data_IF_177046918352
#
_entry.id   IF_177046918352
#
_cell.length_a   1.000
_cell.length_b   1.000
_cell.length_c   1.000
_cell.angle_alpha   90.00
_cell.angle_beta   90.00
_cell.angle_gamma   90.00
#
_symmetry.space_group_name_H-M   'P 1'
#
loop_
_entity.id
_entity.type
_entity.pdbx_description
1 polymer ?
#
# COMPACT_ATOMS: atom_id res chain seq x y z
N UNK A 1 1.53 51.84 2.13
CA UNK A 1 1.50 50.82 0.74
C UNK A 1 3.11 50.09 1.30
N UNK A 2 2.49 49.03 1.14
CA UNK A 2 3.97 48.10 1.14
C UNK A 2 3.83 47.57 -0.23
N UNK A 3 4.77 47.97 -1.15
CA UNK A 3 5.10 47.17 -2.53
C UNK A 3 6.17 46.03 -2.00
N UNK A 4 4.86 44.96 -2.38
CA UNK A 4 5.70 43.29 -2.42
C UNK A 4 7.21 43.42 -3.59
N UNK A 5 8.16 43.26 -2.64
CA UNK A 5 9.26 42.70 -3.61
C UNK A 5 9.18 41.27 -4.52
N UNK A 6 8.84 41.18 -5.02
CA UNK A 6 8.71 39.96 -5.98
C UNK A 6 10.62 39.10 -5.84
N UNK A 7 10.48 37.83 -5.52
CA UNK A 7 11.60 37.25 -5.42
C UNK A 7 12.87 37.35 -6.83
N UNK A 8 14.03 37.45 -6.81
CA UNK A 8 14.94 37.28 -8.01
C UNK A 8 14.55 36.46 -8.35
N UNK A 9 14.10 35.63 -8.26
CA UNK A 9 13.84 34.57 -8.61
C UNK A 9 12.65 34.26 -9.74
N UNK A 10 11.64 34.65 -9.37
CA UNK A 10 10.22 35.09 -9.83
C UNK A 10 10.88 35.70 -11.13
N UNK A 11 11.28 36.98 -10.85
CA UNK A 11 11.73 37.47 -12.39
C UNK A 11 12.45 36.85 -13.35
N UNK A 12 13.90 35.94 -12.64
CA UNK A 12 14.20 35.42 -13.67
C UNK A 12 13.52 33.90 -14.32
N UNK A 13 12.78 33.65 -13.60
CA UNK A 13 11.70 32.67 -14.61
C UNK A 13 10.84 33.17 -15.36
N UNK A 14 9.69 34.63 -14.81
CA UNK A 14 9.35 35.32 -15.59
C UNK A 14 9.97 35.82 -17.01
N UNK A 15 11.05 36.49 -17.24
CA UNK A 15 11.61 36.81 -18.17
C UNK A 15 12.05 35.69 -19.28
N UNK A 16 12.44 34.44 -18.70
CA UNK A 16 12.52 33.20 -19.75
C UNK A 16 11.58 32.35 -20.19
N UNK A 17 10.38 32.56 -19.84
CA UNK A 17 9.13 31.92 -20.66
C UNK A 17 8.98 33.06 -21.14
N UNK A 18 9.13 34.31 -21.27
CA UNK A 18 8.92 35.05 -22.46
C UNK A 18 9.65 35.31 -23.43
N UNK A 19 10.66 35.20 -23.52
CA UNK A 19 11.73 34.88 -24.16
C UNK A 19 11.74 33.45 -25.50
N UNK A 20 11.03 32.43 -24.92
CA UNK A 20 10.55 31.41 -25.06
C UNK A 20 9.23 31.48 -26.15
N UNK A 21 8.33 32.53 -25.27
CA UNK A 21 7.01 32.19 -25.96
C UNK A 21 7.76 33.51 -27.40
N UNK A 22 8.82 34.20 -27.52
CA UNK A 22 9.02 35.02 -28.79
C UNK A 22 9.86 34.16 -29.76
N UNK A 23 10.33 32.83 -29.65
CA UNK A 23 10.92 32.06 -30.09
C UNK A 23 12.31 32.33 -30.52
N UNK A 24 12.72 32.44 -29.29
CA UNK A 24 14.28 32.55 -29.04
C UNK A 24 15.03 31.07 -28.79
N UNK A 25 15.58 30.31 -29.23
CA UNK A 25 16.38 28.99 -28.85
C UNK A 25 16.79 29.39 -27.43
N UNK A 26 16.12 28.81 -26.40
CA UNK A 26 16.48 28.48 -24.91
C UNK A 26 17.38 26.35 -25.30
N UNK A 27 18.66 26.43 -25.84
CA UNK A 27 19.57 25.25 -25.80
C UNK A 27 19.87 25.54 -24.12
N UNK A 28 19.94 24.35 -23.16
CA UNK A 28 20.35 23.91 -22.08
C UNK A 28 20.50 24.13 -21.14
N UNK A 29 19.23 24.87 -20.43
CA UNK A 29 18.76 25.13 -19.08
C UNK A 29 17.78 23.69 -18.55
N UNK A 30 16.73 23.70 -19.54
CA UNK A 30 15.83 22.14 -19.71
C UNK A 30 16.51 20.91 -19.35
N UNK A 31 18.12 21.16 -20.68
CA UNK A 31 18.82 20.14 -20.66
C UNK A 31 19.81 19.47 -19.42
N UNK A 32 20.29 20.26 -18.95
CA UNK A 32 20.93 20.69 -17.83
C UNK A 32 19.88 20.09 -16.22
N UNK A 33 18.69 21.02 -15.89
CA UNK A 33 17.89 20.05 -15.27
C UNK A 33 17.30 18.73 -15.19
N UNK A 34 17.38 17.98 -16.33
CA UNK A 34 17.04 16.84 -16.44
C UNK A 34 18.61 15.69 -16.25
N UNK A 35 19.52 16.00 -16.59
CA UNK A 35 21.06 15.62 -15.89
C UNK A 35 21.40 15.10 -14.94
N UNK A 36 20.29 15.64 -13.71
CA UNK A 36 21.03 15.68 -12.07
C UNK A 36 19.95 15.14 -12.03
N UNK A 37 18.88 14.00 -12.21
CA UNK A 37 17.98 13.56 -11.80
C UNK A 37 18.55 11.94 -11.63
N UNK A 38 18.01 11.31 -10.79
CA UNK A 38 18.28 9.76 -10.86
C UNK A 38 18.17 8.91 -11.07
N UNK A 39 18.93 8.33 -11.63
CA UNK A 39 18.13 6.89 -12.87
C UNK A 39 17.03 6.37 -12.07
N UNK A 40 16.00 5.69 -13.01
CA UNK A 40 14.89 5.40 -12.35
C UNK A 40 14.91 4.12 -11.72
N UNK A 41 15.94 3.46 -12.16
CA UNK A 41 16.06 1.81 -11.39
C UNK A 41 16.45 2.04 -9.97
N UNK A 42 17.18 3.19 -9.85
CA UNK A 42 17.67 3.77 -8.46
C UNK A 42 17.17 4.01 -7.93
N UNK A 43 15.84 5.03 -8.18
CA UNK A 43 14.68 5.15 -7.29
C UNK A 43 14.09 4.14 -7.12
N UNK A 44 13.84 3.15 -8.16
CA UNK A 44 13.32 2.08 -7.90
C UNK A 44 14.01 0.72 -6.84
N UNK A 45 15.16 0.61 -7.02
CA UNK A 45 16.15 0.61 -5.54
C UNK A 45 15.75 0.55 -4.39
N UNK A 46 15.92 1.79 -3.83
CA UNK A 46 15.51 3.06 -2.95
C UNK A 46 14.25 2.51 -2.27
N UNK A 47 13.17 2.07 -3.37
CA UNK A 47 11.60 2.04 -2.56
C UNK A 47 11.84 0.60 -2.28
N UNK A 48 12.31 -0.38 -2.81
CA UNK A 48 12.16 -1.74 -2.35
C UNK A 48 13.12 -1.94 -1.12
N UNK A 49 14.14 -1.18 -0.64
CA UNK A 49 15.09 -1.04 0.53
C UNK A 49 13.95 -0.57 1.60
N UNK A 50 13.35 0.61 0.83
CA UNK A 50 12.31 0.86 2.04
C UNK A 50 11.02 0.32 2.19
N UNK A 51 10.47 -0.64 1.42
CA UNK A 51 8.94 -1.45 1.80
C UNK A 51 9.89 -2.54 2.79
N UNK A 52 10.84 -3.09 2.00
CA UNK A 52 11.83 -4.21 2.86
C UNK A 52 11.64 -3.76 4.14
N UNK A 53 12.72 -2.94 4.59
CA UNK A 53 12.66 -2.16 5.93
C UNK A 53 11.17 -1.92 6.83
N UNK A 54 9.73 -1.79 6.33
CA UNK A 54 9.45 -2.13 7.14
C UNK A 54 8.76 -3.10 7.02
N UNK A 55 8.27 -3.77 5.88
CA UNK A 55 8.16 -5.05 6.28
C UNK A 55 8.63 -6.06 7.64
N UNK A 56 10.13 -5.29 7.76
CA UNK A 56 10.93 -6.12 8.59
C UNK A 56 10.41 -5.48 10.06
N UNK A 57 10.05 -4.23 10.23
CA UNK A 57 9.54 -3.72 11.27
C UNK A 57 8.46 -4.47 11.65
N UNK A 58 7.78 -4.77 10.99
CA UNK A 58 6.72 -5.78 11.55
C UNK A 58 6.85 -6.06 12.89
N UNK A 59 8.07 -7.59 12.96
CA UNK A 59 8.74 -8.32 13.99
C UNK A 59 9.00 -7.97 15.10
N UNK A 60 9.36 -6.53 15.34
CA UNK A 60 9.42 -6.34 16.74
C UNK A 60 8.18 -5.67 17.17
N UNK A 61 7.25 -5.12 16.47
CA UNK A 61 6.20 -4.50 17.20
C UNK A 61 5.13 -6.02 17.33
N UNK A 62 5.71 -6.94 16.85
CA UNK A 62 4.42 -8.16 17.46
C UNK A 62 4.72 -9.02 18.22
N UNK A 63 4.62 -7.82 19.64
CA UNK A 63 4.92 -8.45 21.04
C UNK A 63 4.07 -8.01 21.87
N UNK A 64 3.72 -8.24 23.06
CA UNK A 64 2.82 -8.22 24.21
C UNK A 64 2.85 -6.87 24.52
N UNK A 65 1.58 -5.96 25.02
CA UNK A 65 2.30 -4.33 25.75
C UNK A 65 1.71 -4.28 26.79
N UNK A 66 1.44 -3.09 27.75
CA UNK A 66 0.88 -3.14 28.88
C UNK A 66 -0.90 -3.08 28.56
N UNK A 67 -1.36 -2.42 27.36
CA UNK A 67 -2.81 -2.35 27.10
C UNK A 67 -3.28 -2.90 26.29
N UNK A 68 -3.87 -4.10 25.87
CA UNK A 68 -4.01 -5.06 24.80
C UNK A 68 -5.37 -5.02 25.19
N UNK A 69 -6.19 -4.69 23.78
CA UNK A 69 -8.02 -4.18 23.70
C UNK A 69 -8.38 -5.96 22.67
N UNK A 70 -9.18 -6.41 22.71
CA UNK A 70 -9.95 -7.16 22.47
C UNK A 70 -11.01 -6.34 21.63
N UNK A 71 -12.14 -6.86 19.81
CA UNK A 71 -12.68 -6.28 19.19
C UNK A 71 -13.34 -7.05 18.84
N UNK A 72 -13.60 -7.92 20.04
CA UNK A 72 -14.13 -9.17 19.14
C UNK A 72 -15.73 -9.18 19.57
N UNK A 73 -16.80 -9.46 18.50
CA UNK A 73 -18.39 -9.08 18.73
C UNK A 73 -18.78 -10.51 18.42
N UNK A 74 -20.29 -10.18 19.10
CA UNK A 74 -20.87 -11.95 18.92
C UNK A 74 -20.66 -12.65 18.07
N UNK A 75 -21.16 -11.82 16.62
CA UNK A 75 -20.98 -12.49 15.48
C UNK A 75 -19.58 -13.34 14.90
N UNK A 76 -18.75 -12.65 15.74
CA UNK A 76 -16.99 -13.42 15.26
C UNK A 76 -17.28 -14.77 16.16
N UNK A 77 -17.79 -15.34 17.17
CA UNK A 77 -18.15 -16.55 17.62
C UNK A 77 -18.74 -17.13 16.78
N UNK A 78 -20.00 -16.83 15.72
CA UNK A 78 -20.48 -17.75 14.72
C UNK A 78 -19.94 -18.00 13.75
N UNK A 79 -18.84 -17.52 13.11
CA UNK A 79 -17.86 -18.28 12.49
C UNK A 79 -16.60 -19.43 12.91
N UNK A 80 -17.07 -20.12 12.32
CA UNK A 80 -16.66 -21.07 12.55
C UNK A 80 -15.09 -21.48 11.81
N UNK A 81 -14.11 -21.78 12.97
CA UNK A 81 -12.49 -22.01 12.18
C UNK A 81 -12.69 -22.86 11.00
N UNK A 82 -12.19 -22.85 10.38
CA UNK A 82 -11.64 -23.75 8.97
C UNK A 82 -10.02 -23.88 8.54
N UNK A 83 -9.46 -24.57 9.15
CA UNK A 83 -7.93 -24.26 8.64
C UNK A 83 -8.07 -24.46 7.41
N UNK A 84 -8.34 -25.73 6.62
CA UNK A 84 -8.52 -25.33 4.84
C UNK A 84 -8.23 -24.12 4.21
N UNK A 85 -8.94 -22.79 5.12
CA UNK A 85 -8.62 -21.49 4.86
C UNK A 85 -7.00 -21.26 4.82
N UNK A 86 -6.32 -21.74 5.56
CA UNK A 86 -4.75 -21.49 5.47
C UNK A 86 -3.80 -21.26 3.89
N UNK A 87 -4.52 -21.82 3.22
CA UNK A 87 -3.94 -21.79 1.64
C UNK A 87 -4.22 -20.53 1.05
N UNK A 88 -5.79 -19.95 1.15
CA UNK A 88 -5.85 -18.38 0.58
C UNK A 88 -5.22 -17.35 1.57
N UNK A 89 -5.29 -17.64 3.17
CA UNK A 89 -4.51 -17.04 4.26
C UNK A 89 -2.82 -16.91 3.38
N UNK A 90 -2.10 -17.62 3.52
CA UNK A 90 -1.04 -18.02 3.38
C UNK A 90 -0.59 -17.02 1.77
N UNK A 91 -1.30 -17.70 0.36
CA UNK A 91 -1.55 -16.99 -0.87
C UNK A 91 -1.37 -15.46 -0.66
N UNK A 92 -1.82 -14.59 0.30
CA UNK A 92 -1.14 -12.82 0.01
C UNK A 92 0.44 -12.93 -0.17
N UNK A 93 0.95 -13.82 0.21
CA UNK A 93 2.85 -13.74 -0.22
C UNK A 93 3.05 -13.86 -1.73
N UNK A 94 2.44 -14.98 -1.91
CA UNK A 94 2.54 -15.03 -3.94
C UNK A 94 1.41 -13.82 -4.46
N UNK A 95 0.01 -13.44 -4.14
CA UNK A 95 -0.01 -11.95 -4.65
C UNK A 95 0.81 -10.77 -4.79
N UNK A 96 1.34 -10.58 -3.46
CA UNK A 96 2.38 -9.86 -3.09
C UNK A 96 3.50 -10.18 -4.43
N UNK A 97 4.02 -10.92 -4.21
CA UNK A 97 5.00 -11.27 -5.21
C UNK A 97 4.75 -10.91 -6.73
N UNK A 98 3.58 -11.51 -7.30
CA UNK A 98 3.46 -11.18 -8.31
C UNK A 98 2.77 -9.75 -9.16
N UNK A 99 2.14 -9.19 -7.80
CA UNK A 99 1.79 -7.53 -7.96
C UNK A 99 3.23 -6.85 -8.02
N UNK A 100 4.34 -7.40 -6.66
CA UNK A 100 5.63 -6.60 -7.32
C UNK A 100 6.67 -6.48 -8.13
N UNK A 101 5.95 -7.74 -8.80
CA UNK A 101 7.04 -8.06 -10.28
C UNK A 101 6.24 -7.54 -11.43
N UNK A 102 4.82 -7.03 -11.64
CA UNK A 102 3.83 -6.51 -11.88
C UNK A 102 4.36 -4.81 -12.25
N UNK A 103 4.62 -4.43 -11.04
CA UNK A 103 4.67 -3.04 -10.57
C UNK A 103 6.00 -2.54 -10.91
N UNK A 104 7.41 -3.65 -11.23
CA UNK A 104 8.77 -3.23 -11.52
C UNK A 104 8.34 -2.92 -12.96
N UNK A 105 7.59 -3.42 -13.91
CA UNK A 105 7.78 -3.12 -15.17
C UNK A 105 6.45 -1.81 -15.63
N UNK A 106 6.28 -0.99 -14.53
CA UNK A 106 5.78 0.08 -14.61
C UNK A 106 6.93 1.10 -15.15
N UNK A 107 6.30 2.67 -15.00
CA UNK A 107 7.30 3.91 -15.60
C UNK A 107 7.63 3.92 -14.03
N UNK A 108 8.90 4.69 -13.70
CA UNK A 108 9.14 5.22 -12.21
C UNK A 108 8.20 6.00 -11.36
N UNK A 109 7.75 6.75 -12.29
CA UNK A 109 6.27 7.50 -11.35
C UNK A 109 5.83 6.68 -11.09
N UNK A 110 5.11 6.03 -11.97
CA UNK A 110 3.71 5.03 -10.94
C UNK A 110 4.39 4.27 -10.56
N UNK A 111 5.48 3.60 -10.53
CA UNK A 111 6.51 2.65 -9.01
C UNK A 111 5.98 3.62 -7.74
N UNK A 112 6.94 4.48 -7.95
CA UNK A 112 7.01 5.40 -6.72
C UNK A 112 5.61 5.79 -6.05
N UNK A 113 4.42 5.98 -6.93
CA UNK A 113 3.02 5.86 -5.97
C UNK A 113 2.69 4.85 -5.91
N UNK A 114 2.91 3.77 -6.62
CA UNK A 114 2.60 2.43 -6.33
C UNK A 114 3.47 1.71 -4.77
N UNK A 115 4.50 2.32 -4.56
CA UNK A 115 5.57 1.63 -3.64
C UNK A 115 4.66 2.86 -2.34
N UNK A 116 4.77 4.13 -2.54
CA UNK A 116 4.46 5.08 -1.67
C UNK A 116 2.94 4.75 -0.93
N UNK A 117 2.04 4.20 -1.99
CA UNK A 117 0.30 3.93 -1.24
C UNK A 117 0.90 2.71 -0.12
N UNK A 118 1.64 1.81 -0.66
CA UNK A 118 2.25 0.51 0.17
C UNK A 118 3.08 1.08 1.41
N UNK A 119 3.92 1.91 1.29
CA UNK A 119 4.52 2.56 3.06
C UNK A 119 3.61 2.96 3.30
N UNK A 120 2.71 3.57 3.06
CA UNK A 120 1.38 4.51 3.70
C UNK A 120 0.61 3.48 4.72
N UNK A 121 0.17 2.17 3.76
CA UNK A 121 -0.55 1.54 4.34
C UNK A 121 -0.28 0.32 5.94
N UNK A 122 1.50 0.06 5.57
CA UNK A 122 2.30 -0.42 6.63
C UNK A 122 2.74 0.42 7.57
N UNK A 123 3.08 1.89 7.00
CA UNK A 123 3.06 3.03 8.01
C UNK A 123 1.68 3.40 9.14
N UNK A 124 0.54 3.68 8.32
CA UNK A 124 -0.64 3.92 8.83
C UNK A 124 -0.90 2.65 10.23
N UNK A 125 -1.09 1.49 9.73
CA UNK A 125 -1.28 0.36 10.25
C UNK A 125 -0.46 -0.07 11.41
N UNK A 126 1.12 0.26 11.49
CA UNK A 126 1.77 0.42 13.05
C UNK A 126 1.82 1.12 13.46
N UNK A 127 1.40 2.86 13.19
CA UNK A 127 1.17 3.76 13.83
C UNK A 127 -0.28 3.12 15.21
N UNK A 128 -1.02 2.25 14.53
CA UNK A 128 -2.24 1.88 15.12
C UNK A 128 -1.63 0.77 15.78
N UNK A 129 -1.03 -0.07 15.51
CA UNK A 129 -0.23 -1.19 16.70
C UNK A 129 0.51 -0.63 17.55
N UNK A 130 0.72 0.46 17.27
CA UNK A 130 1.93 0.82 18.62
C UNK A 130 1.13 1.71 19.38
N UNK A 131 -0.10 2.72 19.26
CA UNK A 131 -0.93 3.04 20.37
C UNK A 131 -1.95 2.61 20.64
N UNK A 132 -2.81 1.61 19.49
CA UNK A 132 -3.53 0.62 19.83
C UNK A 132 -3.65 -0.58 19.92
N UNK A 133 -2.68 -1.33 20.83
CA UNK A 133 -2.62 -2.81 20.23
C UNK A 133 -4.25 -3.87 20.74
N UNK A 134 -4.05 -4.81 19.99
CA UNK A 134 -4.90 -5.48 19.94
C UNK A 134 -4.73 -6.81 20.06
N UNK A 135 -5.18 -7.56 20.17
CA UNK A 135 -5.21 -9.56 19.80
C UNK A 135 -6.71 -10.29 19.85
N UNK A 136 -6.40 -11.63 19.08
CA UNK A 136 -7.40 -12.29 18.62
C UNK A 136 -7.28 -13.62 19.32
N UNK A 137 -8.35 -14.43 20.08
CA UNK A 137 -8.60 -15.11 20.87
C UNK A 137 -8.38 -16.33 19.53
N UNK A 138 -7.63 -17.24 19.47
CA UNK A 138 -7.43 -18.11 18.99
C UNK A 138 -7.48 -19.76 18.86
N UNK A 139 -8.94 -20.63 18.98
CA UNK A 139 -9.11 -21.97 19.11
C UNK A 139 -7.77 -22.74 18.99
N UNK A 140 -8.05 -23.83 19.79
CA UNK A 140 -7.16 -24.84 19.55
C UNK A 140 -7.51 -25.32 18.34
N UNK A 141 -6.13 -25.91 17.56
CA UNK A 141 -6.73 -26.28 16.12
C UNK A 141 -6.35 -27.83 16.86
N UNK A 142 -7.18 -28.94 16.67
CA UNK A 142 -6.98 -30.28 16.85
C UNK A 142 -6.76 -31.25 16.03
N UNK A 143 -7.62 -30.89 14.63
CA UNK A 143 -7.07 -31.82 13.28
C UNK A 143 -5.76 -32.18 12.96
N UNK A 144 -5.71 -33.32 12.50
CA UNK A 144 -4.11 -34.23 12.02
C UNK A 144 -4.22 -34.07 10.80
N UNK A 145 -5.04 -32.80 9.72
CA UNK A 145 -4.59 -32.81 8.85
C UNK A 145 -3.83 -31.83 7.90
N UNK A 146 -3.06 -31.78 7.01
CA UNK A 146 -2.15 -31.23 6.24
C UNK A 146 -2.10 -29.51 7.03
N UNK A 147 -3.82 -28.84 6.53
CA UNK A 147 -3.96 -27.89 6.50
C UNK A 147 -4.45 -27.60 8.08
N UNK A 148 -5.07 -28.11 9.01
CA UNK A 148 -4.36 -28.12 10.59
C UNK A 148 -3.63 -27.88 10.90
N UNK A 149 -2.32 -28.47 10.20
CA UNK A 149 -0.74 -28.67 10.83
C UNK A 149 -0.02 -27.52 10.18
N UNK A 150 -0.53 -26.77 9.13
CA UNK A 150 0.14 -25.72 8.37
C UNK A 150 -0.16 -24.67 9.32
N UNK A 151 -1.82 -24.41 9.85
CA UNK A 151 -2.55 -23.46 10.58
C UNK A 151 -1.85 -23.01 11.88
N UNK A 152 -1.45 -24.53 12.61
CA UNK A 152 -1.05 -24.44 13.94
C UNK A 152 0.40 -23.80 14.02
N UNK A 153 1.17 -24.21 12.67
CA UNK A 153 2.95 -23.86 12.56
C UNK A 153 2.46 -21.98 12.15
N UNK A 154 1.02 -21.39 11.66
CA UNK A 154 0.91 -19.87 11.56
C UNK A 154 0.98 -19.36 12.98
N UNK A 155 0.28 -20.33 13.61
CA UNK A 155 -0.29 -19.38 14.68
C UNK A 155 1.10 -19.41 15.88
N UNK A 156 1.75 -20.37 15.41
CA UNK A 156 3.31 -20.39 16.44
C UNK A 156 4.19 -19.43 16.13
N UNK A 157 4.30 -19.04 14.60
CA UNK A 157 5.12 -18.25 14.07
C UNK A 157 4.72 -16.47 14.63
N UNK A 158 3.54 -16.35 14.34
CA UNK A 158 2.93 -14.82 14.56
C UNK A 158 1.91 -15.16 15.22
N UNK A 159 2.48 -14.24 16.33
CA UNK A 159 1.77 -13.71 17.78
C UNK A 159 0.27 -13.46 17.42
N UNK A 160 -0.89 -13.53 18.34
CA UNK A 160 -1.63 -13.00 18.08
C UNK A 160 -2.38 -11.60 18.35
N UNK A 161 -0.77 -10.76 18.18
CA UNK A 161 -0.99 -9.14 18.56
C UNK A 161 -0.98 -8.55 16.84
N UNK A 162 -1.42 -7.43 17.46
CA UNK A 162 -1.28 -6.26 16.22
C UNK A 162 -2.69 -6.78 15.25
N UNK A 163 -4.00 -6.97 16.01
CA UNK A 163 -4.64 -7.51 15.07
C UNK A 163 -5.66 -6.62 14.25
N UNK A 164 -5.83 -5.39 14.88
CA UNK A 164 -6.74 -4.42 14.37
C UNK A 164 -5.35 -3.04 13.85
N UNK A 165 -5.99 -2.65 12.68
CA UNK A 165 -6.16 -2.86 11.43
C UNK A 165 -5.98 -4.27 10.50
N UNK A 166 -6.57 -4.77 10.04
CA UNK A 166 -5.99 -6.16 9.33
C UNK A 166 -4.77 -5.96 8.32
N UNK A 167 -3.50 -6.50 8.28
CA UNK A 167 -2.81 -6.03 7.27
C UNK A 167 -3.23 -7.11 5.97
N UNK A 168 -3.65 -7.92 6.30
CA UNK A 168 -3.90 -8.97 4.97
C UNK A 168 -5.14 -8.37 4.36
N UNK A 169 -6.06 -8.16 5.50
CA UNK A 169 -7.33 -7.04 4.18
C UNK A 169 -6.92 -5.93 3.61
N UNK A 170 -5.85 -5.15 4.53
CA UNK A 170 -5.71 -3.55 3.83
C UNK A 170 -4.68 -3.95 2.20
N UNK A 171 -3.58 -4.54 2.89
CA UNK A 171 -3.05 -4.84 1.57
C UNK A 171 -3.66 -5.66 0.49
N UNK A 172 -4.66 -6.80 0.69
CA UNK A 172 -4.94 -7.13 -0.48
C UNK A 172 -6.10 -6.29 -1.32
N UNK A 173 -6.81 -5.43 -0.31
CA UNK A 173 -7.88 -4.58 -0.78
C UNK A 173 -6.53 -3.02 -1.74
N UNK A 174 -5.58 -2.31 -0.92
CA UNK A 174 -4.90 -2.25 -1.47
C UNK A 174 -4.31 -2.43 -3.24
N UNK A 175 -3.86 -3.77 -3.38
CA UNK A 175 -3.60 -4.36 -4.53
C UNK A 175 -4.52 -4.16 -5.72
N UNK A 176 -5.74 -4.93 -4.88
CA UNK A 176 -6.65 -4.44 -6.33
C UNK A 176 -7.11 -3.48 -6.64
N UNK A 177 -6.90 -2.24 -5.93
CA UNK A 177 -6.85 -0.49 -6.01
C UNK A 177 -5.67 -0.27 -7.31
N UNK A 178 -4.64 -0.62 -6.81
CA UNK A 178 -3.47 -0.48 -7.39
C UNK A 178 -2.93 -1.25 -9.00
N UNK A 179 -3.85 -2.09 -8.95
CA UNK A 179 -4.13 -2.94 -9.95
C UNK A 179 -4.95 -2.54 -11.25
N UNK A 180 -6.12 -1.78 -10.66
CA UNK A 180 -7.26 -1.13 -11.23
C UNK A 180 -6.65 0.41 -12.23
N UNK A 181 -5.31 0.83 -11.43
CA UNK A 181 -4.70 1.99 -11.50
C UNK A 181 -3.51 1.54 -12.63
N UNK A 182 -2.73 0.41 -12.86
CA UNK A 182 -2.13 0.02 -14.08
C UNK A 182 -3.02 -0.44 -15.00
N UNK A 183 -4.29 -0.48 -15.15
CA UNK A 183 -5.17 -0.58 -16.44
C UNK A 183 -5.51 -2.05 -16.95
N UNK A 184 -5.11 -2.80 -15.57
CA UNK A 184 -5.06 -4.82 -15.94
C UNK A 184 -6.66 -5.12 -16.37
N UNK A 185 -6.15 -6.03 -17.59
CA UNK A 185 -7.78 -6.74 -17.52
C UNK A 185 -7.73 -7.96 -16.43
N UNK A 186 -6.49 -8.57 -15.78
CA UNK A 186 -6.85 -9.49 -14.88
C UNK A 186 -7.61 -8.75 -13.56
N UNK A 187 -7.70 -7.30 -13.27
CA UNK A 187 -7.89 -6.88 -12.05
C UNK A 187 -9.29 -7.45 -11.67
N UNK A 188 -10.31 -8.29 -12.20
CA UNK A 188 -11.75 -8.55 -11.92
C UNK A 188 -10.78 -10.00 -10.80
N UNK A 189 -10.00 -10.47 -11.37
CA UNK A 189 -9.21 -11.85 -10.81
C UNK A 189 -8.63 -11.99 -9.83
N UNK A 190 -8.03 -10.41 -9.74
CA UNK A 190 -7.09 -10.39 -8.49
C UNK A 190 -8.10 -9.84 -7.41
N UNK A 191 -9.15 -9.36 -7.56
CA UNK A 191 -10.76 -8.82 -6.97
C UNK A 191 -10.97 -9.67 -6.02
N UNK A 192 -11.53 -10.89 -6.87
CA UNK A 192 -11.79 -12.21 -6.32
C UNK A 192 -10.65 -13.12 -5.45
N UNK A 193 -9.54 -13.16 -5.95
CA UNK A 193 -8.48 -13.44 -4.93
C UNK A 193 -8.38 -13.28 -4.02
N UNK A 194 -8.18 -11.40 -3.85
CA UNK A 194 -7.96 -10.89 -2.68
C UNK A 194 -9.69 -11.20 -1.53
N UNK A 195 -10.66 -11.29 -2.11
CA UNK A 195 -11.98 -11.64 -1.09
C UNK A 195 -11.61 -12.75 -0.52
N UNK A 196 -11.00 -13.78 -0.95
CA UNK A 196 -10.63 -15.56 -0.43
C UNK A 196 -9.54 -14.81 0.50
N UNK A 197 -8.80 -14.55 0.00
CA UNK A 197 -7.66 -14.13 1.51
C UNK A 197 -8.26 -13.39 2.64
N UNK A 198 -9.32 -11.97 2.30
CA UNK A 198 -10.33 -11.48 3.44
C UNK A 198 -10.54 -12.06 3.90
N UNK A 199 -11.44 -12.98 3.47
CA UNK A 199 -12.46 -14.32 4.24
C UNK A 199 -11.79 -15.35 5.37
N UNK A 200 -10.63 -15.59 4.00
CA UNK A 200 -9.67 -16.55 5.04
C UNK A 200 -8.94 -15.71 6.61
N UNK A 201 -8.72 -14.62 6.59
CA UNK A 201 -8.70 -14.27 8.16
C UNK A 201 -9.73 -14.74 9.03
N UNK A 202 -10.53 -14.33 8.99
CA UNK A 202 -11.62 -14.47 9.27
C UNK A 202 -11.84 -16.05 9.80
N UNK A 203 -11.64 -16.68 9.13
CA UNK A 203 -12.20 -18.08 9.23
C UNK A 203 -10.96 -19.05 9.55
N UNK A 204 -9.71 -18.45 9.56
CA UNK A 204 -8.50 -18.94 10.21
C UNK A 204 -8.45 -18.30 11.55
N UNK A 205 -9.50 -17.44 12.00
CA UNK A 205 -9.36 -17.09 13.34
C UNK A 205 -7.88 -15.95 13.60
N UNK A 206 -7.53 -15.50 12.54
CA UNK A 206 -6.59 -14.53 12.47
C UNK A 206 -6.74 -13.00 13.07
N UNK A 207 -8.15 -12.70 12.34
CA UNK A 207 -8.82 -11.07 12.24
C UNK A 207 -10.30 -11.26 12.85
N UNK A 208 -10.57 -10.58 13.58
CA UNK A 208 -12.00 -10.33 13.94
C UNK A 208 -13.07 -9.36 12.85
N UNK A 209 -13.93 -9.49 12.58
CA UNK A 209 -14.71 -8.59 11.61
C UNK A 209 -14.43 -6.91 11.76
N UNK A 210 -14.58 -6.18 12.59
CA UNK A 210 -13.80 -4.68 13.05
C UNK A 210 -12.58 -4.87 12.07
N UNK A 211 -11.06 -5.50 12.56
CA UNK A 211 -10.04 -6.00 11.95
C UNK A 211 -10.24 -5.88 10.52
N UNK A 212 -11.02 -6.39 9.87
CA UNK A 212 -11.38 -6.16 8.40
C UNK A 212 -11.91 -4.86 7.72
N UNK A 213 -12.83 -4.16 8.23
CA UNK A 213 -13.53 -3.22 8.40
C UNK A 213 -12.26 -1.91 8.66
N UNK A 214 -11.12 -1.94 9.52
CA UNK A 214 -10.32 -1.55 9.28
C UNK A 214 -9.14 -1.56 8.22
N UNK A 215 -9.10 -2.82 8.13
CA UNK A 215 -7.76 -2.72 7.01
C UNK A 215 -7.96 -2.05 5.83
N UNK A 216 -9.74 -2.35 5.51
CA UNK A 216 -10.43 -1.57 4.07
C UNK A 216 -10.01 -0.18 4.08
N UNK A 217 -10.11 0.14 5.85
CA UNK A 217 -10.41 2.27 5.61
C UNK A 217 -8.67 2.59 5.42
N UNK A 218 -7.62 1.53 5.92
CA UNK A 218 -6.10 2.04 5.88
C UNK A 218 -6.05 1.93 4.88
N UNK A 219 -6.71 0.53 3.61
CA UNK A 219 -6.11 0.29 1.92
C UNK A 219 -6.67 1.55 1.38
N UNK A 220 -8.02 2.26 1.82
CA UNK A 220 -8.58 3.83 0.94
C UNK A 220 -7.93 4.83 1.47
N UNK A 221 -7.63 5.36 2.65
CA UNK A 221 -6.30 6.14 3.10
C UNK A 221 -5.57 6.01 2.50
N UNK A 222 -4.91 4.85 2.40
CA UNK A 222 -3.25 5.07 1.90
C UNK A 222 -3.48 4.92 0.15
N UNK A 223 -4.47 4.33 -0.33
CA UNK A 223 -4.50 4.69 -1.72
C UNK A 223 -4.61 6.35 -2.43
N UNK A 224 -5.65 6.49 -2.23
CA UNK A 224 -6.26 7.97 -1.74
C UNK A 224 -4.45 9.33 -1.57
N UNK A 225 -4.31 9.14 -0.70
CA UNK A 225 -3.44 9.74 0.13
C UNK A 225 -1.89 10.03 -1.18
N UNK A 226 -1.38 8.10 -1.74
CA UNK A 226 -0.62 7.95 -2.46
C UNK A 226 -0.95 8.98 -3.50
N UNK A 227 -2.16 9.05 -4.22
CA UNK A 227 -2.58 9.37 -5.36
C UNK A 227 -2.51 10.75 -5.07
N UNK A 228 -2.91 11.77 -4.35
CA UNK A 228 -2.80 13.06 -4.26
C UNK A 228 -1.84 13.67 -4.04
N UNK A 229 -0.57 12.74 -3.05
CA UNK A 229 0.87 13.62 -2.89
C UNK A 229 1.92 13.31 -3.93
N UNK A 230 1.45 12.14 -5.05
CA UNK A 230 2.02 11.72 -6.20
C UNK A 230 1.49 13.04 -7.37
N UNK A 231 0.67 13.29 -7.26
CA UNK A 231 -0.06 14.27 -7.81
C UNK A 231 0.88 15.78 -7.38
N UNK A 232 0.80 16.14 -6.31
CA UNK A 232 1.75 16.99 -6.36
C UNK A 232 2.98 17.13 -6.18
N UNK A 233 3.49 16.16 -6.23
CA UNK A 233 5.07 15.98 -6.87
C UNK A 233 5.52 16.00 -8.07
N UNK A 234 4.59 15.52 -8.80
CA UNK A 234 4.75 15.84 -10.92
C UNK A 234 3.99 17.12 -11.29
N UNK A 235 4.14 18.02 -10.28
CA UNK A 235 3.78 19.26 -11.05
C UNK A 235 2.57 19.69 -11.80
N UNK A 236 1.33 19.85 -11.70
CA UNK A 236 0.40 20.47 -12.15
C UNK A 236 -1.03 19.88 -13.27
N UNK A 237 -1.88 20.53 -12.88
CA UNK A 237 -3.28 19.88 -12.92
C UNK A 237 -3.89 19.37 -14.35
N UNK A 238 -2.84 19.43 -15.35
CA UNK A 238 -2.84 18.77 -16.61
C UNK A 238 -2.43 17.14 -16.88
N UNK A 239 -1.95 16.33 -16.08
CA UNK A 239 -1.82 15.22 -16.38
C UNK A 239 -3.13 14.35 -15.77
N UNK A 240 -3.93 14.73 -15.06
CA UNK A 240 -5.46 14.38 -14.74
C UNK A 240 -6.13 13.81 -15.78
N UNK A 241 -6.15 14.58 -16.92
CA UNK A 241 -6.78 14.04 -18.00
C UNK A 241 -6.29 13.34 -19.19
N UNK A 242 -5.06 13.39 -18.96
CA UNK A 242 -4.31 12.26 -20.17
C UNK A 242 -4.53 10.60 -19.72
N UNK A 243 -4.63 11.09 -17.88
CA UNK A 243 -4.71 9.44 -17.67
C UNK A 243 -6.46 8.74 -17.90
N UNK A 244 -7.04 10.05 -17.97
CA UNK A 244 -8.65 9.66 -18.06
C UNK A 244 -9.18 9.43 -19.71
N UNK A 245 -8.55 10.05 -20.41
CA UNK A 245 -8.42 9.59 -21.73
C UNK A 245 -8.29 8.28 -22.72
N UNK A 246 -7.04 7.77 -22.37
CA UNK A 246 -6.28 6.32 -22.43
C UNK A 246 -7.82 5.05 -21.72
N UNK A 247 -8.66 5.29 -21.38
CA UNK A 247 -9.38 4.49 -21.31
C UNK A 247 -10.89 4.26 -21.69
N UNK A 248 -10.95 5.37 -22.84
CA UNK A 248 -11.95 5.44 -24.11
C UNK A 248 -11.52 5.34 -25.20
N UNK A 249 -10.33 4.67 -25.51
CA UNK A 249 -9.81 4.08 -27.41
C UNK A 249 -9.53 2.67 -27.26
#
# INVERSE_FOLDING_TARGET
>A
MGVNESSPIDFVIYYRVIEYLRGGDTPNFFNNMNQNRMPGWLVKCIWLVVLLLLVLAYFPLNGPREHIHSLEMTVDNRIPPLPVFVFPYLSIYLLAAISLWRFLKAETKVFSILALAIGLDLVISYLVFLFYQTRVERPVIAGSDISSSILRAVYSSDKPFNAFPSLHTSLSTLLVLLWGRVGSRIQPIIALWAVFIIASTLLTKQHYIADVFGGIAVALVSYYGAVRLGAFAVGGANERLVFWRRRHR
#
